data_IF_025166946375
#
_entry.id   IF_025166946375
#
_cell.length_a   1.000
_cell.length_b   1.000
_cell.length_c   1.000
_cell.angle_alpha   90.00
_cell.angle_beta   90.00
_cell.angle_gamma   90.00
#
_symmetry.space_group_name_H-M   'P 1'
#
loop_
_entity.id
_entity.type
_entity.pdbx_description
1 polymer ?
#
# COMPACT_ATOMS: atom_id res chain seq x y z
N UNK A 1 -18.75 42.19 12.71
CA UNK A 1 -18.86 40.96 12.01
C UNK A 1 -17.16 40.72 11.20
N UNK A 2 -16.70 39.40 11.71
CA UNK A 2 -15.65 38.90 10.87
C UNK A 2 -15.95 38.55 9.75
N UNK A 3 -15.21 39.02 8.83
CA UNK A 3 -15.00 38.13 7.43
C UNK A 3 -14.66 36.80 7.46
N UNK A 4 -14.95 35.81 7.22
CA UNK A 4 -14.82 34.04 7.25
C UNK A 4 -14.31 33.76 5.81
N UNK A 5 -12.82 34.28 5.71
CA UNK A 5 -11.58 33.83 4.20
C UNK A 5 -11.90 32.02 4.09
N UNK A 6 -13.20 31.69 3.35
CA UNK A 6 -13.28 30.18 2.98
C UNK A 6 -11.90 29.59 2.19
N UNK A 7 -11.14 29.04 2.70
CA UNK A 7 -9.96 28.48 1.95
C UNK A 7 -9.72 27.35 1.20
N UNK A 8 -10.28 27.28 -0.11
CA UNK A 8 -10.85 26.12 -0.77
C UNK A 8 -9.30 25.49 -0.53
N UNK A 9 -9.78 23.67 -0.59
CA UNK A 9 -8.53 23.26 -0.51
C UNK A 9 -7.66 23.43 -1.44
N UNK A 10 -6.52 23.20 -1.74
CA UNK A 10 -5.71 23.19 -2.76
C UNK A 10 -5.98 21.98 -3.50
N UNK A 11 -6.30 21.41 -4.48
CA UNK A 11 -6.15 20.17 -5.10
C UNK A 11 -4.86 19.65 -5.33
N UNK A 12 -4.92 18.83 -4.40
CA UNK A 12 -3.35 18.15 -4.21
C UNK A 12 -3.35 17.31 -5.64
N UNK A 13 -2.40 17.74 -6.77
CA UNK A 13 -2.55 16.87 -7.87
C UNK A 13 -2.23 15.61 -7.51
N UNK A 14 -2.64 14.70 -7.78
CA UNK A 14 -2.00 13.03 -7.53
C UNK A 14 -1.48 12.83 -8.16
N UNK A 15 -0.01 12.65 -8.32
CA UNK A 15 0.92 12.21 -9.33
C UNK A 15 0.95 10.87 -8.70
N UNK A 16 0.18 10.03 -9.82
CA UNK A 16 0.40 9.08 -10.19
C UNK A 16 1.75 8.50 -10.44
N UNK A 17 2.36 7.70 -9.54
CA UNK A 17 3.23 6.84 -9.62
C UNK A 17 3.18 5.94 -9.85
N UNK A 18 3.53 5.10 -11.31
CA UNK A 18 3.12 3.79 -11.71
C UNK A 18 4.20 3.07 -10.09
N UNK A 19 3.51 2.20 -10.13
CA UNK A 19 4.09 1.02 -8.78
C UNK A 19 4.13 -0.26 -9.23
N UNK A 20 5.22 -1.57 -9.62
CA UNK A 20 5.14 -2.09 -10.44
C UNK A 20 5.32 -3.23 -9.03
N UNK A 21 4.80 -4.35 -9.16
CA UNK A 21 5.26 -5.43 -8.40
C UNK A 21 4.64 -7.08 -8.48
N UNK A 22 4.83 -8.39 -7.22
CA UNK A 22 4.55 -9.32 -8.12
C UNK A 22 3.43 -9.97 -7.11
N UNK A 23 2.62 -10.37 -7.77
CA UNK A 23 1.19 -10.58 -6.55
C UNK A 23 1.62 -12.31 -6.70
N UNK A 24 1.60 -12.91 -5.55
CA UNK A 24 1.91 -14.81 -5.14
C UNK A 24 0.69 -15.35 -4.76
N UNK A 25 -0.41 -15.80 -5.65
CA UNK A 25 -0.76 -16.72 -4.80
C UNK A 25 -0.36 -18.11 -4.07
N UNK A 26 -1.33 -18.18 -2.89
CA UNK A 26 -0.87 -18.93 -1.94
C UNK A 26 -2.43 -20.22 -1.78
N UNK A 27 -1.81 -21.38 -1.56
CA UNK A 27 -2.60 -21.80 -1.14
C UNK A 27 -3.59 -22.16 -0.17
N UNK A 28 -2.89 -21.76 0.57
CA UNK A 28 -3.70 -21.61 2.48
C UNK A 28 -2.89 -20.54 2.72
N UNK A 29 -2.84 -19.86 3.72
CA UNK A 29 -3.15 -18.80 4.78
C UNK A 29 -1.54 -19.75 5.64
N UNK A 30 -1.41 -20.84 5.70
CA UNK A 30 -0.10 -21.19 6.68
C UNK A 30 1.06 -21.14 5.88
N UNK A 31 0.68 -21.72 4.48
CA UNK A 31 1.70 -21.26 3.13
C UNK A 31 2.41 -19.62 3.37
N UNK A 32 1.00 -18.98 3.02
CA UNK A 32 1.35 -17.68 3.18
C UNK A 32 1.99 -16.79 4.55
N UNK A 33 1.64 -17.22 5.57
CA UNK A 33 2.74 -16.59 6.86
C UNK A 33 4.57 -17.40 6.19
N UNK A 34 4.29 -18.83 6.04
CA UNK A 34 5.75 -18.80 5.76
C UNK A 34 6.56 -18.43 4.58
N UNK A 35 6.21 -18.34 3.71
CA UNK A 35 6.51 -17.40 2.60
C UNK A 35 6.67 -15.83 2.90
N UNK A 36 5.94 -15.28 3.80
CA UNK A 36 5.82 -14.11 4.04
C UNK A 36 7.18 -13.98 4.89
N UNK A 37 7.42 -14.09 6.01
CA UNK A 37 8.47 -14.50 6.65
C UNK A 37 9.94 -14.94 6.46
N UNK A 38 9.75 -15.81 4.97
CA UNK A 38 11.29 -15.98 4.26
C UNK A 38 11.53 -14.60 3.69
N UNK A 39 10.34 -14.24 3.00
CA UNK A 39 11.02 -13.27 2.21
C UNK A 39 10.57 -11.80 3.02
N UNK A 40 10.49 -11.67 4.29
CA UNK A 40 10.72 -10.63 4.98
C UNK A 40 12.34 -10.77 5.89
N UNK A 41 12.92 -12.03 5.90
CA UNK A 41 14.43 -12.49 6.67
C UNK A 41 14.98 -11.81 5.56
N UNK A 42 14.77 -11.60 3.61
CA UNK A 42 15.34 -10.64 2.83
C UNK A 42 15.31 -9.30 3.02
N UNK A 43 15.00 -8.45 3.89
CA UNK A 43 14.71 -7.12 3.69
C UNK A 43 13.82 -6.70 2.60
N UNK A 44 12.95 -7.38 1.88
CA UNK A 44 12.07 -7.13 0.99
C UNK A 44 10.93 -6.28 1.47
N UNK A 45 10.22 -5.53 0.70
CA UNK A 45 8.93 -4.44 0.95
C UNK A 45 7.53 -5.45 0.73
N UNK A 46 6.98 -5.83 1.92
CA UNK A 46 5.89 -6.93 1.50
C UNK A 46 4.77 -6.38 1.82
N UNK A 47 3.64 -6.60 1.17
CA UNK A 47 2.21 -6.23 1.73
C UNK A 47 1.46 -7.83 1.75
N UNK A 48 0.43 -7.89 2.74
CA UNK A 48 -0.38 -9.29 2.48
C UNK A 48 -1.61 -8.42 2.17
N UNK A 49 -2.45 -9.33 0.95
CA UNK A 49 -3.37 -9.10 0.46
C UNK A 49 -4.37 -9.66 0.44
N UNK A 50 -5.59 -9.83 1.36
CA UNK A 50 -6.70 -10.75 1.33
C UNK A 50 -7.54 -9.97 0.63
N UNK A 51 -8.58 -10.83 -0.50
CA UNK A 51 -9.40 -10.62 -1.51
C UNK A 51 -10.73 -11.06 -0.71
#
# INVERSE_FOLDING_TARGET
MQNYKKTEPQKKSYTYKPQYGLVIICADEAEQIKLFNQLKSQNLKLKVVTV
#
